data_IF_852683972034
#
_entry.id   IF_852683972034
#
_cell.length_a   1.000
_cell.length_b   1.000
_cell.length_c   1.000
_cell.angle_alpha   90.00
_cell.angle_beta   90.00
_cell.angle_gamma   90.00
#
_symmetry.space_group_name_H-M   'P 1'
#
loop_
_entity.id
_entity.type
_entity.pdbx_description
1 polymer ?
#
# COMPACT_ATOMS: atom_id res chain seq x y z
N UNK A 1 -13.85 -20.92 12.11
CA UNK A 1 -12.58 -21.22 11.37
C UNK A 1 -11.75 -19.87 10.56
N UNK A 2 -10.79 -20.04 11.13
CA UNK A 2 -9.60 -19.02 10.59
C UNK A 2 -9.19 -18.56 9.17
N UNK A 3 -9.18 -17.18 8.28
CA UNK A 3 -9.16 -17.40 7.23
C UNK A 3 -7.26 -17.99 7.01
N UNK A 4 -7.45 -18.78 5.71
CA UNK A 4 -6.22 -19.23 5.43
C UNK A 4 -5.32 -18.31 4.67
N UNK A 5 -4.24 -17.63 5.01
CA UNK A 5 -3.73 -16.98 4.13
C UNK A 5 -2.48 -17.26 3.29
N UNK A 6 -2.14 -17.08 2.38
CA UNK A 6 -0.66 -17.08 1.72
C UNK A 6 0.00 -15.77 1.52
N UNK A 7 1.11 -15.83 1.60
CA UNK A 7 1.87 -14.51 1.11
C UNK A 7 2.87 -15.21 0.09
N UNK A 8 3.02 -14.12 -1.00
CA UNK A 8 4.37 -14.60 -2.06
C UNK A 8 5.08 -13.12 -1.71
N UNK A 9 6.37 -13.34 -1.99
CA UNK A 9 7.46 -12.35 -1.49
C UNK A 9 7.49 -11.97 -0.20
N UNK A 10 7.36 -13.17 0.56
CA UNK A 10 7.35 -13.19 2.38
C UNK A 10 9.03 -12.74 3.14
N UNK A 11 10.25 -13.00 2.38
CA UNK A 11 11.36 -11.97 2.67
C UNK A 11 11.58 -10.40 2.31
N UNK A 12 10.83 -10.05 1.73
CA UNK A 12 10.76 -8.60 1.39
C UNK A 12 10.33 -7.52 2.97
N UNK A 13 10.59 -6.28 2.72
CA UNK A 13 10.01 -5.82 3.80
C UNK A 13 8.67 -5.76 3.83
N UNK A 14 7.85 -5.58 2.52
CA UNK A 14 6.48 -5.64 2.70
C UNK A 14 5.68 -7.16 3.33
N UNK A 15 6.43 -8.32 2.89
CA UNK A 15 6.33 -9.75 3.20
C UNK A 15 6.51 -9.51 4.69
N UNK A 16 7.56 -9.24 5.29
CA UNK A 16 7.61 -8.54 6.45
C UNK A 16 6.40 -8.42 7.30
N UNK A 17 6.20 -6.77 7.14
CA UNK A 17 5.04 -6.23 7.80
C UNK A 17 3.92 -6.99 7.64
N UNK A 18 3.80 -7.84 6.82
CA UNK A 18 2.30 -8.80 6.67
C UNK A 18 2.43 -9.79 7.45
N UNK A 19 3.84 -10.28 7.38
CA UNK A 19 4.05 -11.84 8.85
C UNK A 19 3.46 -10.84 9.98
N UNK A 20 3.93 -9.90 10.20
CA UNK A 20 4.00 -8.90 11.68
C UNK A 20 2.52 -8.63 11.88
N UNK A 21 1.72 -8.74 10.90
CA UNK A 21 0.15 -8.59 11.51
C UNK A 21 -0.52 -9.71 11.17
N UNK A 22 -0.10 -10.74 10.31
CA UNK A 22 -0.87 -12.21 10.19
C UNK A 22 -1.11 -12.58 11.52
N UNK A 23 0.42 -12.60 12.17
CA UNK A 23 0.39 -13.89 12.85
C UNK A 23 -0.21 -13.23 14.21
N UNK A 24 -0.21 -12.33 15.08
CA UNK A 24 -1.24 -11.60 15.91
C UNK A 24 -2.94 -11.68 15.30
N UNK A 25 -3.14 -11.76 14.30
CA UNK A 25 -4.50 -11.33 13.97
C UNK A 25 -5.69 -12.72 14.07
N UNK A 26 -6.93 -12.37 15.22
CA UNK A 26 -7.35 -13.45 15.18
C UNK A 26 -7.97 -14.13 14.91
N UNK A 27 -8.73 -13.86 13.26
CA UNK A 27 -9.60 -14.26 12.56
C UNK A 27 -8.15 -15.13 11.13
N UNK A 28 -7.06 -14.86 11.16
CA UNK A 28 -6.23 -15.38 9.94
C UNK A 28 -5.21 -16.15 10.75
N UNK A 29 -5.08 -17.12 9.70
CA UNK A 29 -3.56 -18.11 9.83
C UNK A 29 -2.90 -17.73 9.07
N UNK A 30 -1.66 -18.37 9.10
CA UNK A 30 -0.75 -18.30 7.76
C UNK A 30 -0.31 -19.58 6.97
N UNK A 31 -0.87 -20.21 6.32
CA UNK A 31 -0.83 -21.48 5.64
C UNK A 31 0.73 -21.56 4.97
N UNK A 32 1.20 -20.15 4.59
CA UNK A 32 2.50 -20.56 3.85
C UNK A 32 3.46 -18.94 3.67
N UNK A 33 4.59 -18.81 3.40
CA UNK A 33 5.04 -17.85 2.80
C UNK A 33 6.33 -18.24 1.93
N UNK A 34 5.94 -17.70 0.80
CA UNK A 34 6.81 -17.50 -0.37
C UNK A 34 7.71 -17.09 -0.42
N UNK A 35 9.56 -17.76 -0.72
CA UNK A 35 10.37 -16.87 -1.31
C UNK A 35 11.15 -18.18 -1.41
N UNK A 36 11.64 -18.37 -3.01
CA UNK A 36 12.20 -18.91 -3.92
C UNK A 36 13.59 -18.97 -3.19
N UNK A 37 14.30 -17.86 -3.26
CA UNK A 37 15.55 -17.92 -2.78
C UNK A 37 16.05 -18.09 -1.35
N UNK A 38 15.10 -18.01 -0.25
CA UNK A 38 14.70 -18.58 1.22
C UNK A 38 14.39 -19.81 1.93
N UNK A 39 14.19 -20.64 0.40
CA UNK A 39 13.10 -22.09 0.65
C UNK A 39 13.84 -22.73 1.99
N UNK A 40 12.97 -23.11 2.88
CA UNK A 40 13.93 -23.78 3.97
C UNK A 40 14.23 -23.66 5.54
N UNK A 41 14.52 -22.11 4.67
CA UNK A 41 15.07 -21.06 5.75
C UNK A 41 13.86 -20.84 6.95
N UNK A 42 13.95 -20.31 8.62
CA UNK A 42 13.20 -19.82 9.05
C UNK A 42 12.57 -18.88 8.80
N UNK A 43 11.69 -18.03 9.20
CA UNK A 43 11.11 -16.92 8.70
C UNK A 43 12.23 -15.67 9.57
N UNK A 44 12.26 -16.11 10.75
CA UNK A 44 12.83 -15.40 11.47
C UNK A 44 14.64 -15.50 11.47
N UNK A 45 14.75 -15.56 10.80
CA UNK A 45 16.43 -15.89 9.90
C UNK A 45 16.31 -14.56 8.68
N UNK A 46 15.19 -14.28 8.45
CA UNK A 46 15.31 -13.20 7.60
C UNK A 46 14.43 -11.98 8.49
N UNK A 47 13.67 -12.41 9.24
CA UNK A 47 13.07 -10.83 10.27
C UNK A 47 13.04 -11.66 11.21
N UNK A 48 14.61 -11.00 12.49
CA UNK A 48 14.78 -11.66 13.13
C UNK A 48 14.01 -11.31 14.61
N UNK A 49 13.42 -10.05 14.60
CA UNK A 49 12.52 -9.68 15.19
C UNK A 49 11.18 -10.09 15.40
N UNK A 50 11.03 -11.67 14.73
CA UNK A 50 9.98 -12.30 14.81
C UNK A 50 10.20 -13.82 15.67
N UNK A 51 11.92 -13.85 16.28
CA UNK A 51 12.77 -15.02 17.02
C UNK A 51 11.85 -15.00 18.39
N UNK A 52 11.03 -16.23 17.76
CA UNK A 52 9.73 -17.00 19.13
C UNK A 52 8.57 -16.50 19.18
N UNK A 53 8.10 -15.93 17.74
CA UNK A 53 6.21 -15.68 17.31
C UNK A 53 6.51 -16.70 16.47
N UNK A 54 7.06 -17.23 15.57
CA UNK A 54 6.64 -18.35 14.72
C UNK A 54 8.14 -19.17 14.32
N UNK A 55 7.27 -20.85 13.97
CA UNK A 55 8.70 -21.70 13.63
C UNK A 55 8.16 -21.68 11.79
N UNK A 56 7.63 -20.75 11.13
CA UNK A 56 7.18 -20.73 9.99
C UNK A 56 8.77 -21.16 8.93
N UNK A 57 8.55 -21.92 8.07
CA UNK A 57 9.42 -21.64 7.14
C UNK A 57 9.15 -20.97 5.57
N UNK A 58 9.99 -20.39 4.46
CA UNK A 58 9.81 -20.39 3.81
C UNK A 58 9.84 -21.54 2.93
N UNK A 59 8.57 -21.31 1.92
CA UNK A 59 8.73 -22.69 0.86
C UNK A 59 8.68 -22.01 -0.44
N UNK A 60 9.01 -22.30 -1.54
CA UNK A 60 8.99 -22.93 -2.96
C UNK A 60 7.90 -22.99 -3.58
N UNK A 61 6.94 -23.62 -2.87
CA UNK A 61 5.69 -23.81 -3.88
C UNK A 61 4.38 -22.75 -3.45
N UNK A 62 3.08 -22.59 -4.16
CA UNK A 62 2.11 -21.83 -4.41
C UNK A 62 1.04 -22.74 -3.98
N UNK A 63 0.59 -23.32 -2.90
CA UNK A 63 -0.43 -24.26 -1.82
C UNK A 63 -1.74 -23.83 -2.31
N UNK A 64 -2.57 -24.09 -2.96
CA UNK A 64 -4.17 -23.44 -3.37
C UNK A 64 -5.10 -23.69 -2.62
N UNK A 65 -4.73 -24.59 -1.21
CA UNK A 65 -5.74 -24.15 -0.26
C UNK A 65 -5.95 -23.26 0.78
N UNK A 66 -5.71 -22.09 0.20
CA UNK A 66 -5.97 -21.05 1.01
C UNK A 66 -7.32 -20.18 0.42
N UNK A 67 -7.42 -19.35 1.58
CA UNK A 67 -8.80 -18.37 1.44
C UNK A 67 -8.25 -16.80 0.36
N UNK A 68 -6.85 -16.33 0.81
CA UNK A 68 -6.97 -15.34 0.13
C UNK A 68 -4.96 -14.95 0.10
N UNK A 69 -4.62 -14.69 -1.14
CA UNK A 69 -3.10 -14.80 -1.27
C UNK A 69 -2.45 -13.26 -1.70
N UNK A 70 -1.75 -12.88 -0.70
CA UNK A 70 -0.79 -11.68 -0.46
C UNK A 70 0.09 -11.73 -1.11
N UNK A 71 0.06 -10.52 -2.41
CA UNK A 71 1.41 -10.40 -3.19
C UNK A 71 2.22 -9.72 -2.89
N UNK A 72 3.19 -9.69 -2.56
CA UNK A 72 4.21 -8.74 -1.43
C UNK A 72 5.20 -8.52 -2.32
N UNK A 73 5.17 -8.25 -3.59
CA UNK A 73 6.38 -8.55 -5.09
C UNK A 73 6.33 -7.16 -5.44
N UNK A 74 8.14 -6.57 -5.94
CA UNK A 74 7.72 -5.15 -6.76
C UNK A 74 6.89 -4.95 -7.56
N UNK A 75 6.93 -3.83 -8.42
CA UNK A 75 6.15 -3.49 -9.18
C UNK A 75 6.33 -3.55 -10.53
N UNK A 76 5.32 -4.12 -10.92
CA UNK A 76 5.37 -4.72 -12.31
C UNK A 76 5.86 -6.59 -12.33
N UNK A 77 6.10 -6.69 -11.25
CA UNK A 77 5.88 -8.26 -10.87
C UNK A 77 4.70 -9.07 -10.65
N UNK A 78 3.61 -8.63 -10.34
CA UNK A 78 2.56 -9.20 -9.69
C UNK A 78 1.61 -9.40 -10.86
N UNK A 79 1.51 -8.63 -12.44
CA UNK A 79 1.39 -9.27 -13.39
C UNK A 79 1.97 -10.49 -14.02
N UNK A 80 3.33 -10.12 -14.21
CA UNK A 80 4.03 -11.62 -14.31
C UNK A 80 4.22 -12.73 -13.22
N UNK A 81 3.64 -12.57 -11.91
CA UNK A 81 3.60 -13.41 -11.17
C UNK A 81 2.05 -14.26 -11.53
N UNK A 82 1.33 -13.41 -11.75
CA UNK A 82 -0.16 -14.14 -12.26
C UNK A 82 0.12 -14.83 -13.13
N UNK A 83 0.88 -14.40 -14.49
CA UNK A 83 0.52 -14.99 -15.77
C UNK A 83 1.43 -16.44 -16.12
N UNK A 84 2.80 -16.24 -15.05
CA UNK A 84 3.69 -17.70 -14.93
C UNK A 84 2.84 -18.85 -13.86
N UNK A 85 1.70 -18.56 -12.86
CA UNK A 85 1.19 -18.91 -11.68
C UNK A 85 -0.46 -19.02 -11.83
N UNK A 86 -1.08 -19.59 -12.46
CA UNK A 86 -2.53 -19.66 -12.55
C UNK A 86 -3.19 -20.32 -10.94
N UNK A 87 -4.02 -19.37 -10.44
CA UNK A 87 -4.23 -19.70 -8.91
C UNK A 87 -5.66 -19.50 -9.10
N UNK A 88 -6.25 -20.22 -8.48
CA UNK A 88 -7.64 -20.93 -8.65
C UNK A 88 -8.71 -19.72 -8.09
N UNK A 89 -9.70 -19.25 -9.19
CA UNK A 89 -10.50 -18.25 -8.87
C UNK A 89 -11.13 -17.43 -7.93
N UNK A 90 -11.38 -18.99 -6.99
CA UNK A 90 -11.84 -19.27 -5.56
C UNK A 90 -11.28 -18.08 -4.31
N UNK A 91 -9.54 -17.87 -4.86
CA UNK A 91 -8.46 -17.43 -3.57
C UNK A 91 -8.99 -16.04 -4.08
N UNK A 92 -9.67 -15.41 -3.05
CA UNK A 92 -9.06 -13.74 -2.85
C UNK A 92 -7.47 -13.79 -3.46
N UNK A 93 -7.19 -12.08 -4.37
CA UNK A 93 -5.65 -11.48 -3.81
C UNK A 93 -6.13 -10.39 -3.52
N UNK A 94 -4.98 -9.95 -2.81
CA UNK A 94 -4.53 -8.66 -2.66
C UNK A 94 -3.34 -7.98 -3.05
N UNK A 95 -2.75 -7.26 -4.18
CA UNK A 95 -1.86 -6.89 -4.67
C UNK A 95 -1.22 -5.50 -3.54
N UNK A 96 -0.06 -5.91 -3.20
CA UNK A 96 0.50 -4.63 -2.51
C UNK A 96 1.18 -3.64 -3.62
N UNK A 97 1.53 -4.30 -5.11
CA UNK A 97 2.08 -3.89 -5.97
C UNK A 97 1.22 -2.68 -6.42
N UNK A 98 2.19 -1.82 -7.67
CA UNK A 98 1.38 -0.80 -8.23
C UNK A 98 0.51 -1.20 -9.21
N UNK A 99 0.35 -2.67 -9.75
CA UNK A 99 0.31 -3.03 -10.96
C UNK A 99 -1.26 -3.14 -11.77
N UNK A 100 -2.39 -2.93 -10.43
CA UNK A 100 -3.44 -2.96 -10.42
C UNK A 100 -4.25 -1.64 -9.90
N UNK A 101 -3.68 -0.62 -9.52
CA UNK A 101 -4.64 0.35 -8.74
C UNK A 101 -4.90 1.18 -9.24
N UNK A 102 -4.98 1.87 -11.17
CA UNK A 102 -4.97 2.56 -11.87
C UNK A 102 -6.28 1.89 -12.82
N UNK A 103 -7.57 2.65 -12.43
CA UNK A 103 -8.60 2.04 -13.62
C UNK A 103 -8.08 0.96 -14.70
N UNK A 104 -6.96 2.05 -15.24
CA UNK A 104 -7.01 1.59 -16.81
C UNK A 104 -6.10 0.12 -16.65
N UNK A 105 -5.47 -0.19 -15.47
CA UNK A 105 -4.77 -1.21 -15.30
C UNK A 105 -5.82 -2.27 -14.75
N UNK A 106 -6.71 -2.18 -13.73
CA UNK A 106 -7.23 -2.75 -12.66
C UNK A 106 -7.91 -4.40 -13.03
N UNK A 107 -7.79 -5.01 -14.73
CA UNK A 107 -8.48 -6.14 -15.01
C UNK A 107 -6.99 -6.98 -15.62
N UNK A 108 -6.79 -8.50 -14.57
CA UNK A 108 -5.90 -9.24 -15.58
C UNK A 108 -6.75 -10.12 -15.46
N UNK A 109 -6.63 -10.68 -16.92
CA UNK A 109 -7.37 -12.07 -17.79
C UNK A 109 -8.67 -12.20 -16.81
N UNK A 110 -9.42 -12.91 -16.44
CA UNK A 110 -10.69 -12.78 -15.47
C UNK A 110 -10.88 -12.57 -14.57
N UNK A 111 -9.64 -11.77 -13.47
CA UNK A 111 -9.78 -10.95 -12.35
C UNK A 111 -10.10 -9.30 -12.65
N UNK A 112 -10.99 -8.85 -11.97
CA UNK A 112 -10.82 -7.13 -11.71
C UNK A 112 -10.66 -6.89 -10.12
N UNK A 113 -9.43 -5.59 -10.04
CA UNK A 113 -9.45 -5.72 -8.88
C UNK A 113 -9.60 -3.78 -8.79
N UNK A 114 -10.19 -4.24 -6.96
CA UNK A 114 -10.76 -3.14 -6.87
C UNK A 114 -9.70 -2.13 -6.27
N UNK A 115 -9.64 -0.81 -6.26
CA UNK A 115 -8.90 0.17 -5.31
C UNK A 115 -8.74 -0.04 -3.68
N UNK A 116 -7.95 -0.49 -2.47
CA UNK A 116 -8.41 -1.24 -2.07
C UNK A 116 -8.23 0.19 -0.38
N UNK A 117 -8.57 1.10 -0.68
CA UNK A 117 -8.67 2.35 0.40
C UNK A 117 -10.43 2.36 1.15
N UNK A 118 -10.17 1.42 2.38
CA UNK A 118 -11.50 1.21 2.84
C UNK A 118 -12.51 2.29 3.32
N UNK A 119 -12.10 4.00 3.47
CA UNK A 119 -11.99 5.38 3.82
C UNK A 119 -12.87 5.49 2.74
N UNK A 120 -12.88 5.13 1.50
CA UNK A 120 -12.85 5.51 0.47
C UNK A 120 -14.14 4.69 -0.26
N UNK A 121 -13.71 3.24 -0.21
CA UNK A 121 -14.35 1.84 -1.13
C UNK A 121 -14.68 0.77 -0.51
N UNK A 122 -15.01 0.99 0.86
CA UNK A 122 -15.73 0.28 2.10
C UNK A 122 -16.63 -0.99 1.43
N UNK A 123 -17.56 -0.38 0.32
CA UNK A 123 -18.71 -1.07 0.55
C UNK A 123 -18.51 -2.10 -0.81
N UNK A 124 -17.59 -1.76 -1.51
CA UNK A 124 -16.65 -2.30 -2.96
C UNK A 124 -16.04 -3.27 -2.57
N UNK A 125 -14.87 -2.63 -1.33
CA UNK A 125 -13.86 -4.23 -0.24
C UNK A 125 -14.64 -5.20 -0.29
N UNK A 126 -15.95 -5.29 0.44
CA UNK A 126 -16.67 -6.15 1.62
C UNK A 126 -17.23 -7.19 0.07
N UNK A 127 -17.49 -7.18 -1.16
CA UNK A 127 -17.72 -7.68 -1.77
C UNK A 127 -16.82 -8.12 -2.97
N UNK A 128 -15.53 -7.57 -3.04
CA UNK A 128 -14.27 -7.53 -4.20
C UNK A 128 -13.70 -9.21 -3.95
N UNK A 129 -13.48 -9.33 -4.87
CA UNK A 129 -12.43 -11.05 -4.55
C UNK A 129 -10.78 -10.49 -4.82
N UNK A 130 -10.61 -9.26 -5.75
CA UNK A 130 -9.37 -9.31 -5.77
C UNK A 130 -9.13 -7.49 -5.64
N UNK A 131 -8.11 -7.11 -4.66
CA UNK A 131 -8.10 -5.80 -4.10
C UNK A 131 -6.55 -5.55 -4.36
N UNK A 132 -6.57 -4.15 -5.05
CA UNK A 132 -5.39 -3.44 -5.42
C UNK A 132 -4.78 -2.71 -3.79
N UNK A 133 -4.17 -2.76 -3.31
CA UNK A 133 -3.71 -2.31 -1.97
C UNK A 133 -3.06 -0.62 -2.49
N UNK A 134 -3.46 0.57 -1.73
CA UNK A 134 -3.13 1.85 -1.69
C UNK A 134 -1.50 1.75 -1.75
N UNK A 135 -0.69 2.69 -2.87
CA UNK A 135 0.52 3.36 -2.25
C UNK A 135 0.48 3.86 -1.03
N UNK A 136 1.91 4.06 -0.58
CA UNK A 136 1.83 4.67 0.61
C UNK A 136 1.89 5.97 1.35
N UNK A 137 2.17 6.74 0.06
CA UNK A 137 1.90 7.92 -0.29
C UNK A 137 0.49 8.81 -0.53
N UNK A 138 0.52 7.73 -1.46
CA UNK A 138 -1.36 7.84 -1.88
C UNK A 138 -2.19 7.59 -0.87
N UNK A 139 -2.12 6.90 0.06
CA UNK A 139 -2.51 6.81 1.32
C UNK A 139 -2.60 7.76 2.25
N UNK A 140 -1.13 7.99 2.30
CA UNK A 140 -1.44 9.18 3.84
C UNK A 140 -2.28 10.60 2.98
N UNK A 141 -1.95 10.96 1.72
CA UNK A 141 -2.43 11.95 1.23
C UNK A 141 -3.86 11.89 0.57
N UNK A 142 -4.16 10.75 0.22
CA UNK A 142 -6.13 10.95 0.51
C UNK A 142 -6.24 10.75 1.82
N UNK A 143 -6.17 10.12 3.16
CA UNK A 143 -6.79 10.24 4.10
C UNK A 143 -6.89 11.73 3.97
N UNK A 144 -6.22 12.59 4.21
CA UNK A 144 -5.35 13.98 4.71
C UNK A 144 -7.13 14.75 3.61
N UNK A 145 -7.00 14.09 2.18
CA UNK A 145 -7.97 15.29 1.28
C UNK A 145 -9.37 14.78 0.80
N UNK A 146 -9.64 13.01 1.32
CA UNK A 146 -10.76 12.62 0.83
C UNK A 146 -11.87 13.68 1.83
N UNK A 147 -11.77 13.94 3.31
CA UNK A 147 -13.03 14.37 3.59
C UNK A 147 -13.51 16.01 3.06
N UNK A 148 -12.54 16.38 2.58
CA UNK A 148 -12.72 18.13 1.97
C UNK A 148 -13.05 17.64 0.39
N UNK A 149 -12.52 16.54 -0.49
CA UNK A 149 -13.19 16.09 -1.93
C UNK A 149 -14.67 15.69 -1.83
N UNK A 150 -15.02 15.49 -0.56
CA UNK A 150 -16.27 14.57 -0.34
C UNK A 150 -17.37 16.03 -0.29
N UNK A 151 -16.93 16.94 0.36
CA UNK A 151 -17.81 18.08 0.22
C UNK A 151 -17.88 18.91 -0.71
N UNK A 152 -16.56 18.63 -2.05
CA UNK A 152 -16.99 19.54 -3.09
C UNK A 152 -15.51 20.68 -3.02
N UNK A 153 -15.20 20.90 -1.84
CA UNK A 153 -14.24 21.84 -1.13
C UNK A 153 -12.71 21.99 -1.78
N UNK A 154 -12.56 20.98 -2.39
CA UNK A 154 -10.65 21.34 -2.97
C UNK A 154 -11.04 22.21 -4.40
N UNK A 155 -11.00 23.36 -3.91
CA UNK A 155 -11.36 24.55 -5.22
C UNK A 155 -10.13 25.49 -5.33
N UNK A 156 -8.62 24.86 -4.88
CA UNK A 156 -7.79 25.51 -5.15
C UNK A 156 -6.48 24.16 -5.08
N UNK A 157 -5.31 24.84 -6.00
CA UNK A 157 -3.77 24.06 -5.92
C UNK A 157 -3.65 23.70 -4.34
N UNK A 158 -3.28 22.24 -4.11
CA UNK A 158 -2.90 21.81 -3.10
C UNK A 158 -1.53 21.76 -2.79
N UNK A 159 -0.84 22.37 -2.55
CA UNK A 159 0.94 21.99 -1.97
C UNK A 159 0.86 20.96 -0.81
N UNK A 160 1.80 19.98 -1.47
CA UNK A 160 1.90 18.51 -0.54
C UNK A 160 3.32 18.56 -0.21
N UNK A 161 3.46 18.17 1.23
CA UNK A 161 5.23 18.01 1.42
C UNK A 161 4.99 17.31 2.19
N UNK A 162 5.52 15.53 2.03
CA UNK A 162 6.00 14.49 2.49
C UNK A 162 7.01 13.83 3.08
N UNK A 163 7.64 13.28 3.96
CA UNK A 163 8.49 12.31 4.16
C UNK A 163 8.26 11.48 4.57
N UNK A 164 8.81 10.26 3.89
CA UNK A 164 8.63 8.92 4.18
C UNK A 164 10.05 8.28 4.71
N UNK A 165 9.45 7.28 5.42
CA UNK A 165 10.90 6.47 5.98
C UNK A 165 11.62 5.48 4.60
N UNK A 166 13.01 5.11 5.26
CA UNK A 166 13.72 4.73 4.27
C UNK A 166 13.25 3.75 3.32
N UNK A 167 12.45 2.72 4.30
CA UNK A 167 12.19 0.87 3.64
C UNK A 167 11.34 0.62 2.26
N UNK A 168 10.10 2.13 2.42
CA UNK A 168 9.61 2.40 1.16
C UNK A 168 10.58 2.20 0.09
N UNK A 169 11.54 2.54 -0.28
CA UNK A 169 12.41 2.04 -1.27
C UNK A 169 12.29 0.54 -1.22
N UNK A 170 12.35 0.08 -0.59
CA UNK A 170 12.23 -1.78 -0.68
C UNK A 170 13.97 -1.81 -0.19
N UNK A 171 14.14 -3.18 -0.72
CA UNK A 171 15.67 -4.07 -0.23
C UNK A 171 16.70 -3.64 -1.23
N UNK A 172 15.83 -3.45 -2.12
CA UNK A 172 17.19 -3.58 -3.47
C UNK A 172 18.24 -1.86 -2.90
N UNK A 173 19.48 -2.77 -3.27
CA UNK A 173 20.57 -1.75 -3.09
C UNK A 173 20.40 -0.45 -4.12
N UNK A 174 20.66 0.32 -3.22
CA UNK A 174 20.61 1.81 -3.96
C UNK A 174 21.52 2.91 -3.40
N UNK A 175 22.15 3.47 -3.99
CA UNK A 175 23.23 4.60 -3.55
C UNK A 175 22.12 5.28 -2.39
N UNK A 176 21.25 5.72 -2.96
CA UNK A 176 20.68 6.78 -2.17
C UNK A 176 19.62 5.93 -1.03
N UNK A 177 20.10 4.71 -0.66
CA UNK A 177 19.50 3.88 0.69
C UNK A 177 20.89 3.43 1.42
N UNK A 178 21.87 3.15 1.10
CA UNK A 178 23.11 2.99 1.43
C UNK A 178 23.23 3.98 2.43
N UNK A 179 23.87 3.30 3.92
CA UNK A 179 23.37 3.58 5.20
C UNK A 179 24.29 5.29 5.28
N UNK A 180 25.77 5.42 4.90
CA UNK A 180 26.60 6.94 4.77
C UNK A 180 25.58 7.59 3.82
N UNK A 181 25.29 7.55 2.69
CA UNK A 181 24.64 8.28 2.22
C UNK A 181 23.07 8.95 2.69
N UNK A 182 22.21 7.82 3.40
CA UNK A 182 21.17 8.31 4.06
C UNK A 182 20.86 8.50 5.24
N UNK A 183 22.10 8.09 6.77
CA UNK A 183 22.06 8.71 7.46
C UNK A 183 22.58 10.30 7.98
N UNK A 184 21.51 10.98 8.82
CA UNK A 184 21.56 12.26 8.89
C UNK A 184 20.66 13.08 7.66
N UNK A 185 20.37 12.41 6.55
CA UNK A 185 20.42 12.66 5.43
C UNK A 185 18.48 13.03 5.11
N UNK A 186 18.35 13.85 4.80
CA UNK A 186 16.65 14.16 3.83
C UNK A 186 17.13 14.51 2.72
N UNK A 187 16.18 13.99 1.67
CA UNK A 187 16.16 14.04 0.39
C UNK A 187 15.13 14.04 -0.70
N UNK A 188 14.61 14.88 -1.64
CA UNK A 188 14.01 15.47 -2.21
C UNK A 188 13.99 14.17 -3.31
N UNK A 189 12.67 13.48 -3.81
CA UNK A 189 13.18 13.09 -5.13
C UNK A 189 11.80 13.12 -5.94
N UNK A 190 11.34 12.53 -7.44
CA UNK A 190 10.23 13.18 -8.28
C UNK A 190 9.27 13.85 -7.60
N UNK A 191 10.13 15.09 -6.95
CA UNK A 191 9.01 16.45 -6.90
C UNK A 191 8.15 16.70 -8.17
N UNK A 192 7.12 16.59 -8.44
CA UNK A 192 5.98 17.14 -9.00
C UNK A 192 5.33 15.91 -10.22
N UNK A 193 6.46 14.94 -10.01
CA UNK A 193 6.35 13.64 -11.00
C UNK A 193 5.96 12.41 -10.56
N UNK A 194 6.12 12.40 -9.21
CA UNK A 194 5.46 10.56 -8.42
C UNK A 194 4.60 9.79 -9.08
N UNK A 195 4.45 8.70 -9.27
CA UNK A 195 3.60 7.84 -9.61
C UNK A 195 2.14 7.51 -9.02
N UNK A 196 2.10 8.00 -7.50
CA UNK A 196 1.13 8.18 -6.34
C UNK A 196 0.18 9.04 -7.04
N UNK A 197 0.33 9.89 -7.86
CA UNK A 197 -0.61 11.26 -7.72
C UNK A 197 -1.49 10.83 -8.80
N UNK A 198 -1.31 10.12 -10.07
CA UNK A 198 -2.33 8.91 -10.70
C UNK A 198 -3.09 8.78 -9.79
N UNK A 199 -2.66 7.42 -8.70
CA UNK A 199 -3.91 7.33 -7.76
C UNK A 199 -4.97 7.88 -7.05
N UNK A 200 -3.67 9.54 -6.65
CA UNK A 200 -4.81 10.59 -5.75
C UNK A 200 -5.43 11.47 -6.20
N UNK A 201 -5.01 11.34 -7.76
CA UNK A 201 -5.94 12.30 -8.55
C UNK A 201 -7.12 11.48 -9.37
N UNK A 202 -7.01 9.99 -9.68
CA UNK A 202 -8.50 8.74 -9.40
C UNK A 202 -9.74 9.13 -8.47
N UNK A 203 -8.67 8.99 -7.12
CA UNK A 203 -9.33 8.84 -5.68
C UNK A 203 -10.31 10.25 -5.61
N UNK A 204 -10.12 10.93 -5.79
CA UNK A 204 -10.25 12.72 -5.63
C UNK A 204 -11.23 13.11 -6.26
N UNK A 205 -10.95 12.68 -7.55
CA UNK A 205 -11.89 12.33 -8.93
C UNK A 205 -13.64 11.71 -8.90
N UNK A 206 -13.24 10.64 -8.26
CA UNK A 206 -14.50 9.73 -7.53
C UNK A 206 -15.28 10.48 -7.08
N UNK A 207 -15.00 11.43 -5.76
CA UNK A 207 -15.47 12.65 -4.87
C UNK A 207 -16.07 13.43 -6.03
N UNK A 208 -14.72 14.54 -6.23
CA UNK A 208 -14.99 15.70 -6.72
C UNK A 208 -14.64 15.46 -7.93
N UNK A 209 -16.04 15.49 -9.19
CA UNK A 209 -15.85 15.55 -10.70
C UNK A 209 -14.95 16.59 -10.90
N UNK A 210 -15.23 17.83 -10.52
CA UNK A 210 -15.01 19.15 -10.73
C UNK A 210 -13.27 20.00 -10.21
N UNK A 211 -12.88 18.66 -9.84
CA UNK A 211 -11.20 18.98 -9.08
C UNK A 211 -10.20 18.81 -10.48
N UNK A 212 -10.05 20.44 -10.22
CA UNK A 212 -9.01 20.90 -11.25
C UNK A 212 -7.69 20.04 -10.82
N UNK A 213 -6.72 19.14 -12.18
CA UNK A 213 -5.55 18.42 -11.25
C UNK A 213 -4.84 19.52 -10.85
N UNK A 214 -4.53 19.57 -9.83
CA UNK A 214 -3.45 21.06 -9.15
C UNK A 214 -3.32 20.36 -7.53
N UNK A 215 -1.94 18.99 -8.09
CA UNK A 215 -1.42 18.99 -6.63
C UNK A 215 0.04 18.89 -6.86
N UNK A 216 0.19 19.83 -6.09
CA UNK A 216 1.92 19.82 -6.15
C UNK A 216 2.85 19.13 -4.96
N UNK A 217 2.90 18.33 -5.35
CA UNK A 217 3.60 17.10 -4.73
C UNK A 217 5.08 17.06 -4.45
N UNK A 218 5.74 17.23 -3.44
CA UNK A 218 7.20 16.86 -2.99
C UNK A 218 7.42 15.93 -2.38
N UNK A 219 7.53 15.05 -2.18
CA UNK A 219 8.26 13.83 -1.70
C UNK A 219 9.25 13.74 -0.88
N UNK A 220 9.66 13.71 -0.09
CA UNK A 220 11.29 13.30 0.53
C UNK A 220 11.13 12.24 1.53
N UNK A 221 12.66 11.29 1.44
CA UNK A 221 12.95 10.49 1.92
C UNK A 221 13.57 10.91 3.39
N UNK A 222 13.14 10.23 4.78
CA UNK A 222 14.02 10.18 5.91
C UNK A 222 15.01 9.16 6.17
N UNK A 223 15.99 9.71 7.25
CA UNK A 223 16.45 8.92 7.97
C UNK A 223 16.07 7.65 8.77
N UNK A 224 14.70 7.70 8.84
CA UNK A 224 13.49 7.01 9.91
C UNK A 224 13.49 5.54 9.17
N UNK A 225 12.95 4.90 9.64
CA UNK A 225 12.85 3.24 9.01
C UNK A 225 11.03 3.25 8.50
N UNK A 226 10.26 3.58 9.13
CA UNK A 226 8.90 3.49 8.78
C UNK A 226 7.80 4.66 8.97
N UNK A 227 6.29 5.02 8.35
CA UNK A 227 5.85 6.05 8.30
C UNK A 227 6.08 7.16 7.44
N UNK A 228 4.58 8.21 7.68
CA UNK A 228 5.27 8.63 6.34
C UNK A 228 4.03 10.41 6.99
N UNK A 229 5.05 11.50 7.64
CA UNK A 229 4.77 12.55 7.71
C UNK A 229 3.95 14.01 6.18
N UNK A 230 2.84 13.85 6.26
CA UNK A 230 2.50 14.72 5.06
C UNK A 230 1.76 16.21 5.95
N UNK A 231 2.18 17.08 5.21
CA UNK A 231 1.51 18.42 5.36
C UNK A 231 1.16 18.96 4.23
N UNK A 232 -0.10 19.53 3.81
CA UNK A 232 -0.54 20.19 2.89
C UNK A 232 -1.45 21.54 3.28
N UNK A 233 -1.37 22.12 1.77
CA UNK A 233 -1.84 23.46 2.06
C UNK A 233 -2.76 23.65 1.06
N UNK A 234 -3.89 24.56 1.31
CA UNK A 234 -4.84 24.52 0.40
C UNK A 234 -5.09 26.00 0.73
N UNK A 235 -6.15 26.88 0.05
CA UNK A 235 -6.83 28.05 0.71
C UNK A 235 -8.16 27.26 0.67
N UNK A 236 -8.71 27.91 1.70
CA UNK A 236 -10.22 27.54 2.54
C UNK A 236 -11.06 28.61 3.15
N UNK A 237 -12.35 28.86 2.79
CA UNK A 237 -13.09 30.29 3.68
C UNK A 237 -13.45 29.27 4.90
N UNK A 238 -13.07 27.74 5.38
CA UNK A 238 -13.41 27.38 6.82
C UNK A 238 -12.42 28.26 7.87
N UNK A 239 -13.87 27.77 8.61
CA UNK A 239 -12.95 28.36 10.13
C UNK A 239 -12.56 26.67 10.44
N UNK A 240 -11.76 26.95 11.34
CA UNK A 240 -11.13 25.46 12.12
C UNK A 240 -12.35 24.75 12.67
N UNK A 241 -13.29 25.01 13.18
CA UNK A 241 -14.51 24.25 13.82
C UNK A 241 -15.24 23.32 13.02
N UNK A 242 -15.58 23.84 11.84
CA UNK A 242 -16.01 23.69 10.38
C UNK A 242 -15.40 22.63 9.49
N UNK A 243 -13.58 22.86 9.71
CA UNK A 243 -12.96 22.18 9.23
C UNK A 243 -12.97 20.86 10.05
N UNK A 244 -12.24 20.98 11.23
CA UNK A 244 -12.35 19.94 12.18
C UNK A 244 -13.92 19.25 12.35
N UNK A 245 -14.78 19.18 12.52
CA UNK A 245 -16.22 18.87 11.91
C UNK A 245 -16.26 17.85 10.90
N UNK A 246 -15.74 18.75 9.31
CA UNK A 246 -16.03 17.65 8.06
C UNK A 246 -14.83 16.32 8.55
N UNK A 247 -13.51 16.32 9.24
CA UNK A 247 -13.04 15.25 9.16
C UNK A 247 -13.56 14.17 10.27
N UNK A 248 -14.39 14.65 11.49
CA UNK A 248 -14.47 14.02 12.41
C UNK A 248 -15.83 13.01 11.66
N UNK A 249 -16.55 13.77 11.03
CA UNK A 249 -18.02 13.18 10.25
C UNK A 249 -17.76 12.35 9.24
N UNK A 250 -16.38 12.61 8.63
CA UNK A 250 -16.06 11.57 7.79
C UNK A 250 -15.70 9.99 8.06
N UNK A 251 -14.87 10.07 9.03
CA UNK A 251 -13.91 9.20 9.70
C UNK A 251 -14.82 8.58 11.22
N UNK A 252 -15.80 9.21 11.35
CA UNK A 252 -17.03 8.29 12.35
C UNK A 252 -17.03 7.09 12.36
#
# INVERSE_FOLDING_TARGET
MKIKAGIIGGAGYTGGEMLRILINHPNAEIAFVNSTSNAGNLISDVHTDLIGDTDLRFISDIPQDIDVLFLCVGHGDAKKFLAANPINENIKIIDLSQDFRLTENASFENREFFYGLPELNRDKIKTAKNIANPGCFATCIQLGLLPLAAKGLINAEVHINATTGSTGAGQSLAATSHFSWRNNNLSIYKAFEHQHLNEIGESLLQLQPSLLENLSFIPQRGDFTRGILAAMYLQSDLTLDEAQKIYEDYYS
#
